data_IF_523029865646
#
_entry.id   IF_523029865646
#
_cell.length_a   1.000
_cell.length_b   1.000
_cell.length_c   1.000
_cell.angle_alpha   90.00
_cell.angle_beta   90.00
_cell.angle_gamma   90.00
#
_symmetry.space_group_name_H-M   'P 1'
#
loop_
_entity.id
_entity.type
_entity.pdbx_description
1 polymer ?
#
# COMPACT_ATOMS: atom_id res chain seq x y z
N UNK A 1 -5.87 1.61 -46.67
CA UNK A 1 -6.01 0.26 -45.70
C UNK A 1 -4.61 0.71 -45.16
N UNK A 2 -4.65 1.79 -43.71
CA UNK A 2 -3.37 1.40 -43.22
C UNK A 2 -3.42 1.21 -41.68
N UNK A 3 -2.46 0.41 -40.80
CA UNK A 3 -2.18 0.06 -39.98
C UNK A 3 -1.67 1.20 -38.88
N UNK A 4 -3.03 1.48 -38.35
CA UNK A 4 -2.04 2.64 -37.26
C UNK A 4 -1.34 2.20 -36.20
N UNK A 5 -0.18 2.34 -36.06
CA UNK A 5 0.67 1.38 -35.26
C UNK A 5 0.38 2.42 -33.67
N UNK A 6 -0.26 1.49 -32.52
CA UNK A 6 -0.15 2.20 -31.35
C UNK A 6 0.83 2.81 -31.01
N UNK A 7 1.23 3.91 -30.50
CA UNK A 7 2.70 4.52 -29.94
C UNK A 7 2.58 3.76 -28.58
N UNK A 8 3.44 3.66 -27.86
CA UNK A 8 3.70 3.60 -26.71
C UNK A 8 3.28 4.94 -25.78
N UNK A 9 2.77 5.08 -24.60
CA UNK A 9 2.41 5.96 -23.89
C UNK A 9 3.94 6.41 -23.09
N UNK A 10 3.64 7.62 -23.33
CA UNK A 10 5.29 8.48 -22.83
C UNK A 10 4.84 8.68 -21.42
N UNK A 11 5.72 7.87 -20.56
CA UNK A 11 6.13 8.04 -19.17
C UNK A 11 6.68 9.40 -19.19
N UNK A 12 6.13 10.16 -18.48
CA UNK A 12 6.50 11.97 -18.44
C UNK A 12 7.37 11.55 -17.22
N UNK A 13 9.19 11.59 -17.66
CA UNK A 13 10.30 11.75 -16.92
C UNK A 13 9.92 12.82 -15.91
N UNK A 14 9.60 12.53 -14.96
CA UNK A 14 9.54 13.57 -13.82
C UNK A 14 11.09 14.81 -13.93
N UNK A 15 11.37 15.62 -13.39
CA UNK A 15 12.58 16.91 -14.10
C UNK A 15 12.92 16.54 -12.18
N UNK A 16 14.12 16.25 -12.52
CA UNK A 16 15.02 15.73 -11.17
C UNK A 16 15.34 16.86 -10.22
N UNK A 17 14.85 17.78 -10.00
CA UNK A 17 14.97 19.94 -9.28
C UNK A 17 14.01 20.10 -8.03
N UNK A 18 13.29 19.01 -7.87
CA UNK A 18 12.86 18.94 -6.40
C UNK A 18 13.72 19.27 -5.02
N UNK A 19 12.67 19.39 -4.11
CA UNK A 19 13.76 19.05 -2.97
C UNK A 19 14.16 18.34 -2.32
N UNK A 20 15.71 18.16 -1.82
CA UNK A 20 16.22 16.87 -1.73
C UNK A 20 15.64 15.78 -1.08
N UNK A 21 14.86 16.08 -0.06
CA UNK A 21 13.87 15.23 0.53
C UNK A 21 12.63 14.23 -0.76
N UNK A 22 12.31 14.75 -1.13
CA UNK A 22 11.40 14.97 -1.68
C UNK A 22 11.64 13.51 -3.20
N UNK A 23 13.23 13.96 -3.59
CA UNK A 23 13.60 12.68 -4.77
C UNK A 23 14.44 11.47 -4.01
N UNK A 24 14.55 11.99 -2.86
CA UNK A 24 14.93 10.85 -1.48
C UNK A 24 13.37 9.91 -1.92
N UNK A 25 12.72 10.32 -1.39
CA UNK A 25 11.36 9.50 -1.45
C UNK A 25 10.77 8.83 -3.11
N UNK A 26 10.88 9.64 -3.98
CA UNK A 26 10.92 9.34 -5.02
C UNK A 26 11.65 8.20 -5.63
N UNK A 27 12.71 8.02 -5.16
CA UNK A 27 13.93 6.91 -5.92
C UNK A 27 13.81 5.79 -4.78
N UNK A 28 12.84 5.85 -3.76
CA UNK A 28 13.10 4.76 -2.80
C UNK A 28 11.61 3.95 -2.57
N UNK A 29 10.31 4.39 -3.73
CA UNK A 29 9.16 4.13 -4.25
C UNK A 29 8.50 2.49 -4.75
N UNK A 30 8.68 1.70 -4.03
CA UNK A 30 8.33 0.70 -5.05
C UNK A 30 7.13 0.66 -5.70
N UNK A 31 7.14 0.82 -7.04
CA UNK A 31 5.75 0.98 -7.96
C UNK A 31 5.00 0.14 -8.39
N UNK A 32 3.96 0.04 -8.76
CA UNK A 32 2.76 -1.50 -9.10
C UNK A 32 3.51 -2.12 -10.40
N UNK A 33 4.23 -1.45 -11.17
CA UNK A 33 5.01 -1.86 -12.14
C UNK A 33 6.43 -2.97 -11.60
N UNK A 34 7.13 -2.48 -10.38
CA UNK A 34 7.89 -3.28 -9.87
C UNK A 34 6.90 -4.34 -9.15
N UNK A 35 5.97 -4.43 -8.71
CA UNK A 35 5.33 -5.63 -8.50
C UNK A 35 5.09 -6.61 -9.22
N UNK A 36 4.44 -6.04 -10.21
CA UNK A 36 4.25 -7.02 -11.41
C UNK A 36 5.68 -7.71 -11.83
N UNK A 37 6.82 -7.15 -12.12
CA UNK A 37 7.80 -7.53 -12.08
C UNK A 37 8.09 -8.87 -11.14
N UNK A 38 8.26 -8.59 -9.85
CA UNK A 38 8.34 -9.21 -8.73
C UNK A 38 7.68 -10.74 -9.17
N UNK A 39 6.27 -10.22 -9.41
CA UNK A 39 4.62 -11.31 -9.45
C UNK A 39 5.44 -12.42 -10.64
N UNK A 40 6.36 -12.19 -11.81
CA UNK A 40 6.54 -12.83 -12.58
C UNK A 40 7.93 -13.29 -12.40
N UNK A 41 8.91 -13.30 -11.25
CA UNK A 41 9.96 -13.66 -10.67
C UNK A 41 10.05 -14.59 -9.85
N UNK A 42 8.55 -14.71 -9.20
CA UNK A 42 8.35 -15.68 -8.17
C UNK A 42 7.57 -16.67 -8.12
N UNK A 43 8.23 -18.12 -8.09
CA UNK A 43 7.41 -19.37 -8.32
C UNK A 43 6.07 -19.61 -7.59
N UNK A 44 5.03 -19.50 -8.34
CA UNK A 44 3.76 -19.75 -7.91
C UNK A 44 3.59 -21.12 -6.88
N UNK A 45 4.71 -22.22 -7.14
CA UNK A 45 4.39 -23.63 -6.84
C UNK A 45 5.37 -23.70 -5.33
N UNK A 46 6.45 -22.52 -5.15
CA UNK A 46 7.06 -22.75 -4.19
C UNK A 46 6.55 -22.09 -2.76
N UNK A 47 6.30 -23.10 -1.69
CA UNK A 47 5.75 -22.89 -0.55
C UNK A 47 6.49 -21.31 -0.23
N UNK A 48 7.57 -21.16 -0.04
CA UNK A 48 8.22 -19.76 0.32
C UNK A 48 8.06 -18.39 -0.34
N UNK A 49 8.14 -18.63 -1.84
CA UNK A 49 7.76 -17.29 -2.61
C UNK A 49 6.40 -17.30 -2.73
N UNK A 50 5.09 -18.55 -2.23
CA UNK A 50 3.74 -18.15 -1.80
C UNK A 50 4.04 -16.75 -1.04
N UNK A 51 4.63 -17.32 0.42
CA UNK A 51 4.97 -16.58 1.45
C UNK A 51 5.00 -14.57 1.02
N UNK A 52 6.36 -14.85 0.36
CA UNK A 52 7.35 -13.79 0.03
C UNK A 52 5.65 -12.72 -1.13
N UNK A 53 5.21 -13.24 -1.80
CA UNK A 53 3.81 -12.68 -2.58
C UNK A 53 2.96 -12.05 -1.59
N UNK A 54 2.47 -13.31 -1.18
CA UNK A 54 1.69 -12.21 0.17
C UNK A 54 1.79 -11.36 1.09
N UNK A 55 2.82 -11.57 1.40
CA UNK A 55 3.46 -10.36 2.21
C UNK A 55 4.06 -9.11 1.35
N UNK A 56 4.22 -9.20 0.48
CA UNK A 56 4.42 -8.28 -0.87
C UNK A 56 3.13 -7.57 -0.90
N UNK A 57 2.33 -8.43 -1.67
CA UNK A 57 0.76 -7.92 -1.56
C UNK A 57 0.20 -7.33 -0.46
N UNK A 58 0.61 -7.46 0.84
CA UNK A 58 -0.25 -6.89 1.89
C UNK A 58 0.17 -5.93 2.10
N UNK A 59 1.90 -6.08 2.31
CA UNK A 59 2.98 -4.77 2.51
C UNK A 59 3.01 -3.41 2.05
N UNK A 60 2.57 -4.05 0.62
CA UNK A 60 1.78 -2.50 -0.46
C UNK A 60 0.62 -1.80 0.00
N UNK A 61 -0.19 -2.87 -0.59
CA UNK A 61 -1.74 -2.35 -0.37
C UNK A 61 -2.17 -1.76 0.98
N UNK A 62 -1.86 -2.39 1.97
CA UNK A 62 -2.06 -2.01 3.85
C UNK A 62 -1.31 -0.78 3.78
N UNK A 63 -0.49 -0.64 2.91
CA UNK A 63 0.41 0.79 3.17
C UNK A 63 1.28 0.26 4.71
N UNK A 64 1.82 -1.21 4.59
CA UNK A 64 2.32 -1.77 6.01
C UNK A 64 4.15 -1.47 5.72
N UNK A 65 4.76 -0.80 6.20
CA UNK A 65 5.62 -0.82 5.92
C UNK A 65 7.11 0.63 6.83
N UNK A 66 7.48 0.27 7.91
CA UNK A 66 8.78 0.98 8.37
C UNK A 66 9.74 0.58 9.32
N UNK A 67 11.07 0.35 8.95
CA UNK A 67 12.12 0.50 9.86
C UNK A 67 12.74 1.80 9.05
N UNK A 68 12.50 2.36 9.84
CA UNK A 68 13.44 4.14 9.90
C UNK A 68 14.41 3.67 10.66
N UNK A 69 15.22 3.63 10.85
CA UNK A 69 16.14 3.64 11.45
C UNK A 69 16.12 5.04 12.41
N UNK A 70 15.89 5.49 13.52
CA UNK A 70 16.15 6.56 13.90
C UNK A 70 17.91 7.55 13.07
N UNK A 71 17.62 7.91 12.22
CA UNK A 71 18.38 8.26 12.06
C UNK A 71 18.22 9.79 12.63
N UNK A 72 18.98 10.33 12.98
CA UNK A 72 19.52 11.47 14.09
C UNK A 72 18.88 12.77 13.18
N UNK A 73 17.87 13.17 13.13
CA UNK A 73 16.82 14.36 12.55
C UNK A 73 16.13 15.36 14.06
N UNK A 74 16.67 16.30 14.24
CA UNK A 74 16.00 16.77 15.14
C UNK A 74 14.38 16.43 16.30
N UNK A 75 14.48 16.74 17.23
CA UNK A 75 14.01 15.43 18.31
C UNK A 75 11.77 16.33 17.92
N UNK A 76 11.90 17.13 17.23
CA UNK A 76 10.77 17.49 16.83
C UNK A 76 9.20 16.99 16.00
N UNK A 77 10.00 16.40 15.38
CA UNK A 77 8.91 15.53 13.88
C UNK A 77 9.05 14.10 13.80
N UNK A 78 9.48 13.79 15.24
CA UNK A 78 9.38 12.02 14.72
C UNK A 78 8.84 11.43 16.70
N UNK A 79 7.87 11.34 16.46
CA UNK A 79 7.00 10.82 17.41
C UNK A 79 5.97 10.16 16.87
N UNK A 80 5.92 9.74 15.37
CA UNK A 80 4.63 9.19 14.89
C UNK A 80 4.98 7.69 15.02
N UNK A 81 3.76 6.88 15.32
CA UNK A 81 4.56 5.16 15.52
C UNK A 81 3.79 5.10 14.26
N UNK A 82 4.00 3.87 14.05
CA UNK A 82 3.76 3.47 12.57
C UNK A 82 3.73 1.96 12.54
N UNK A 83 2.45 1.34 11.80
CA UNK A 83 2.32 -0.07 11.70
C UNK A 83 3.88 -0.55 10.79
N UNK A 84 4.69 -1.42 12.07
CA UNK A 84 5.58 -2.09 11.31
C UNK A 84 5.55 -3.25 10.55
N UNK A 85 5.91 -3.67 10.00
CA UNK A 85 6.07 -5.42 9.31
C UNK A 85 6.92 -6.27 10.37
N UNK A 86 7.19 -5.68 11.33
CA UNK A 86 7.52 -6.80 12.46
C UNK A 86 6.39 -7.17 13.13
N UNK A 87 5.46 -7.05 12.79
CA UNK A 87 3.82 -6.97 13.34
C UNK A 87 3.60 -8.34 12.39
N UNK A 88 3.93 -8.76 11.37
CA UNK A 88 3.17 -9.23 9.78
C UNK A 88 4.35 -10.43 9.81
N UNK A 89 5.88 -10.13 9.75
CA UNK A 89 7.54 -10.77 9.21
C UNK A 89 8.03 -10.52 11.24
N UNK A 90 8.46 -11.80 11.42
CA UNK A 90 9.54 -11.95 12.53
C UNK A 90 11.12 -11.39 12.10
N UNK A 91 11.35 -10.57 13.27
CA UNK A 91 12.58 -9.98 12.25
C UNK A 91 13.95 -11.20 12.53
N UNK A 92 13.69 -12.45 13.36
CA UNK A 92 14.60 -13.73 13.35
C UNK A 92 13.77 -14.39 13.64
N UNK A 93 14.03 -16.05 13.36
CA UNK A 93 13.20 -17.37 13.94
C UNK A 93 13.06 -16.89 15.69
N UNK A 94 14.22 -16.84 16.33
CA UNK A 94 14.34 -16.64 17.72
C UNK A 94 13.56 -15.67 18.00
N UNK A 95 12.96 -14.77 17.92
CA UNK A 95 12.20 -12.68 18.42
C UNK A 95 10.58 -13.65 18.11
N UNK A 96 10.21 -14.84 18.15
CA UNK A 96 8.92 -14.98 17.63
C UNK A 96 8.47 -14.85 19.26
N UNK A 97 7.52 -13.76 19.14
CA UNK A 97 6.73 -13.61 20.41
C UNK A 97 4.76 -13.60 19.56
N UNK A 98 4.61 -14.21 20.42
CA UNK A 98 3.33 -14.31 20.38
C UNK A 98 1.69 -13.32 20.91
N UNK A 99 2.83 -12.61 21.92
CA UNK A 99 1.69 -11.54 22.10
C UNK A 99 2.20 -10.37 20.65
N UNK A 100 3.50 -10.30 19.76
CA UNK A 100 3.65 -9.08 18.96
C UNK A 100 3.17 -9.65 17.72
N UNK A 101 3.48 -11.44 17.22
CA UNK A 101 2.84 -11.38 16.17
C UNK A 101 1.51 -11.91 15.74
N UNK A 102 1.06 -11.98 14.28
CA UNK A 102 -0.14 -12.65 13.90
C UNK A 102 0.43 -14.33 14.07
N UNK A 103 -0.24 -15.01 14.60
CA UNK A 103 -0.48 -16.70 14.23
C UNK A 103 -1.37 -16.92 13.32
N UNK A 104 -1.44 -19.01 12.60
CA UNK A 104 -2.59 -19.25 12.40
C UNK A 104 -3.48 -19.44 13.43
N UNK A 105 -3.61 -19.58 14.58
CA UNK A 105 -4.55 -18.90 15.51
C UNK A 105 -6.34 -18.18 14.49
N UNK A 106 -5.61 -17.33 14.24
CA UNK A 106 -6.56 -16.76 13.19
C UNK A 106 -7.83 -17.29 12.03
N UNK A 107 -6.98 -18.28 11.99
CA UNK A 107 -7.52 -19.26 10.96
C UNK A 107 -9.02 -19.87 11.24
N UNK A 108 -9.79 -20.54 10.51
CA UNK A 108 -9.87 -19.74 9.07
C UNK A 108 -10.20 -18.22 9.25
N UNK A 109 -9.82 -17.72 8.03
CA UNK A 109 -10.52 -16.28 8.14
C UNK A 109 -11.39 -15.96 7.49
N UNK A 110 -12.53 -15.35 8.31
CA UNK A 110 -13.77 -14.54 7.90
C UNK A 110 -13.75 -13.83 6.79
N UNK A 111 -14.30 -14.50 5.40
CA UNK A 111 -14.62 -13.80 4.24
C UNK A 111 -15.86 -12.85 4.24
N UNK A 112 -15.96 -11.89 3.94
CA UNK A 112 -16.98 -11.18 4.26
C UNK A 112 -16.89 -10.57 2.74
N UNK A 113 -18.64 -9.85 2.31
CA UNK A 113 -18.88 -9.33 1.37
C UNK A 113 -19.47 -7.98 1.42
N UNK A 114 -19.09 -6.91 0.80
CA UNK A 114 -20.10 -5.53 0.59
C UNK A 114 -21.19 -6.25 -0.58
N UNK A 115 -22.16 -5.85 -0.23
CA UNK A 115 -23.61 -5.67 -0.76
C UNK A 115 -23.45 -4.43 -2.17
N UNK A 116 -22.06 -3.61 -2.50
CA UNK A 116 -22.18 -2.79 -3.77
C UNK A 116 -22.18 -3.48 -4.94
N UNK A 117 -22.48 -2.42 -6.08
CA UNK A 117 -22.32 -3.17 -7.39
C UNK A 117 -21.38 -3.88 -8.07
N UNK A 118 -20.01 -4.14 -7.23
CA UNK A 118 -19.02 -4.83 -7.52
C UNK A 118 -18.64 -5.89 -7.07
N UNK A 119 -19.66 -6.57 -5.60
CA UNK A 119 -19.88 -7.34 -4.98
C UNK A 119 -18.04 -7.50 -3.65
N UNK A 120 -17.86 -6.14 -3.63
CA UNK A 120 -16.20 -6.86 -2.86
C UNK A 120 -15.85 -7.65 -1.93
N UNK A 121 -15.39 -8.44 -2.27
CA UNK A 121 -14.63 -9.51 -0.84
C UNK A 121 -13.58 -8.66 -0.10
N UNK A 122 -13.72 -9.18 0.95
CA UNK A 122 -12.58 -8.49 2.13
C UNK A 122 -12.76 -9.45 3.52
N UNK A 123 -11.25 -9.86 4.00
CA UNK A 123 -11.34 -10.20 5.46
C UNK A 123 -10.61 -9.60 6.35
N UNK A 124 -11.13 -9.37 7.78
CA UNK A 124 -10.60 -8.96 8.47
C UNK A 124 -10.06 -9.68 9.38
N UNK A 125 -9.05 -9.15 10.21
CA UNK A 125 -8.60 -10.44 11.38
C UNK A 125 -7.75 -9.38 12.20
N UNK A 126 -7.47 -9.78 13.95
CA UNK A 126 -6.58 -8.59 14.86
C UNK A 126 -5.65 -8.91 14.89
N UNK A 127 -4.94 -8.54 15.31
CA UNK A 127 -3.60 -7.96 15.07
C UNK A 127 -3.40 -7.99 16.74
N UNK A 128 -2.36 -8.61 17.45
CA UNK A 128 -2.45 -8.61 18.94
C UNK A 128 -1.15 -7.26 19.65
N UNK A 129 -0.70 -6.97 18.54
CA UNK A 129 0.66 -5.82 19.09
C UNK A 129 0.81 -4.81 17.80
N UNK A 130 0.65 -3.53 17.92
CA UNK A 130 0.68 -2.40 17.00
C UNK A 130 2.03 -1.40 17.66
N UNK A 131 3.02 -1.05 17.16
CA UNK A 131 4.07 0.17 17.62
C UNK A 131 3.04 1.22 18.26
N UNK A 132 2.51 1.51 17.96
CA UNK A 132 1.47 3.15 18.23
C UNK A 132 0.55 2.96 19.54
N UNK A 133 0.37 1.80 19.77
CA UNK A 133 -0.58 1.40 21.20
C UNK A 133 0.57 1.12 21.86
N UNK A 134 1.17 0.47 21.88
CA UNK A 134 2.28 -0.30 22.68
C UNK A 134 1.69 -1.57 23.17
N UNK A 135 0.41 -1.85 23.13
CA UNK A 135 -0.30 -2.86 24.01
C UNK A 135 -1.84 -2.84 23.32
N UNK A 136 -2.24 -1.98 22.60
CA UNK A 136 -3.98 -1.71 21.98
C UNK A 136 -3.60 -2.90 20.84
N UNK A 137 -4.11 -4.04 20.57
CA UNK A 137 -4.27 -4.45 19.27
C UNK A 137 -5.26 -3.70 17.97
N UNK A 138 -5.20 -4.16 17.23
CA UNK A 138 -6.03 -3.83 15.90
C UNK A 138 -6.61 -4.46 15.09
N UNK A 139 -7.68 -4.53 14.13
CA UNK A 139 -8.09 -5.11 13.42
C UNK A 139 -7.31 -4.52 11.68
N UNK A 140 -6.68 -5.21 11.02
CA UNK A 140 -6.81 -5.30 9.94
C UNK A 140 -7.58 -5.73 8.93
N UNK A 141 -8.07 -4.93 7.86
CA UNK A 141 -9.23 -5.41 6.76
C UNK A 141 -8.33 -5.49 5.38
N UNK A 142 -8.32 -6.53 4.53
CA UNK A 142 -8.07 -6.84 3.64
C UNK A 142 -9.22 -6.92 2.41
N UNK A 143 -9.21 -5.90 1.78
CA UNK A 143 -9.55 -5.89 0.33
C UNK A 143 -9.78 -6.47 -0.69
N UNK A 144 -10.22 -7.10 -1.16
CA UNK A 144 -9.75 -7.27 -3.13
C UNK A 144 -9.74 -6.70 -3.87
N UNK A 145 -9.02 -6.17 -4.58
CA UNK A 145 -8.79 -5.56 -5.96
C UNK A 145 -8.66 -6.59 -7.26
N UNK A 146 -9.34 -6.30 -8.26
CA UNK A 146 -9.11 -6.85 -9.73
C UNK A 146 -8.19 -6.78 -10.27
N UNK A 147 -6.52 -7.24 -9.61
CA UNK A 147 -5.51 -7.00 -10.48
C UNK A 147 -4.50 -8.09 -9.60
N UNK A 148 -3.66 -8.15 -10.67
CA UNK A 148 -2.83 -9.81 -10.05
C UNK A 148 -2.40 -9.66 -8.59
N UNK A 149 -2.32 -8.28 -8.37
CA UNK A 149 -1.48 -7.55 -7.22
C UNK A 149 -2.73 -7.85 -5.91
N UNK A 150 -3.68 -8.22 -6.02
CA UNK A 150 -4.33 -8.84 -4.96
C UNK A 150 -4.31 -9.40 -3.62
N UNK A 151 -4.39 -8.22 -2.52
CA UNK A 151 -3.92 -8.88 -0.89
C UNK A 151 -4.42 -10.09 -1.29
N UNK A 152 -5.79 -9.96 -1.11
CA UNK A 152 -6.85 -10.74 -0.65
C UNK A 152 -6.59 -12.53 -1.03
N UNK A 153 -6.70 -12.31 -2.73
CA UNK A 153 -6.09 -13.44 -3.15
C UNK A 153 -4.62 -13.78 -2.96
N UNK A 154 -3.63 -13.41 -2.80
CA UNK A 154 -1.87 -13.77 -2.92
C UNK A 154 -2.41 -14.22 -1.09
N UNK A 155 -2.69 -13.40 -0.12
CA UNK A 155 -2.98 -14.19 0.77
C UNK A 155 -3.55 -15.50 1.29
N UNK A 156 -4.81 -15.94 0.43
CA UNK A 156 -5.61 -17.28 0.44
C UNK A 156 -4.41 -18.18 -0.48
N UNK A 157 -4.10 -17.66 -1.88
CA UNK A 157 -3.13 -18.76 -2.13
C UNK A 157 -1.66 -19.13 -1.39
N UNK A 158 -1.41 -18.52 -0.52
CA UNK A 158 -0.05 -18.69 -0.03
C UNK A 158 -0.65 -19.53 1.32
N UNK A 159 -1.87 -19.58 2.03
CA UNK A 159 -2.64 -20.07 3.00
C UNK A 159 -3.16 -21.47 2.56
N UNK A 160 -3.69 -21.66 0.80
CA UNK A 160 -4.04 -22.80 0.82
C UNK A 160 -2.52 -23.73 0.62
N UNK A 161 -1.68 -23.14 -0.31
CA UNK A 161 -0.41 -23.81 -0.35
C UNK A 161 0.40 -23.84 0.85
N UNK A 162 0.73 -23.35 1.65
CA UNK A 162 1.10 -23.52 3.07
C UNK A 162 -0.19 -23.89 4.19
N UNK A 163 -1.05 -24.83 3.74
CA UNK A 163 -2.01 -25.53 4.92
C UNK A 163 -0.77 -26.47 5.65
N UNK A 164 -1.62 -26.76 6.86
CA UNK A 164 -1.31 -28.02 7.66
C UNK A 164 -0.03 -27.47 8.65
N UNK A 165 0.12 -25.64 8.81
CA UNK A 165 0.87 -25.78 9.60
C UNK A 165 0.22 -25.08 11.26
N UNK A 166 1.00 -25.22 12.34
CA UNK A 166 0.37 -25.22 13.64
C UNK A 166 -0.17 -24.10 14.08
N UNK A 167 -1.35 -23.90 14.71
CA UNK A 167 -1.55 -23.00 15.35
C UNK A 167 -0.59 -21.44 15.28
N UNK A 168 0.23 -21.73 16.22
CA UNK A 168 1.01 -21.29 17.08
C UNK A 168 2.25 -20.38 15.89
N UNK A 169 1.88 -20.78 14.81
CA UNK A 169 2.98 -20.77 13.54
C UNK A 169 2.97 -19.28 13.01
N UNK A 170 3.51 -18.52 12.77
CA UNK A 170 3.65 -16.79 12.31
C UNK A 170 2.53 -16.98 10.88
N UNK A 171 1.45 -15.82 10.62
CA UNK A 171 1.01 -15.84 9.32
C UNK A 171 1.77 -16.55 8.20
N UNK A 172 2.93 -15.66 8.04
CA UNK A 172 3.85 -16.17 7.16
C UNK A 172 5.07 -17.11 7.09
N UNK A 173 4.65 -18.36 7.30
CA UNK A 173 5.29 -19.42 7.85
C UNK A 173 4.58 -20.12 6.36
N UNK A 174 6.22 -20.73 6.08
CA UNK A 174 6.25 -21.78 4.62
C UNK A 174 6.56 -23.64 5.20
N UNK A 175 5.99 -24.23 4.28
CA UNK A 175 6.41 -25.21 4.59
C UNK A 175 7.73 -25.46 3.92
N UNK A 176 8.99 -26.20 4.35
CA UNK A 176 9.93 -27.04 3.91
C UNK A 176 9.79 -28.24 3.39
N UNK A 177 11.14 -28.41 2.25
CA UNK A 177 10.73 -29.54 1.31
C UNK A 177 10.78 -30.75 2.24
N UNK A 178 11.84 -30.88 3.14
CA UNK A 178 12.19 -31.73 3.63
C UNK A 178 12.61 -31.40 5.35
N UNK A 179 11.42 -30.51 5.91
CA UNK A 179 11.62 -30.25 7.07
C UNK A 179 10.43 -29.83 7.83
N UNK A 180 10.01 -29.48 8.98
CA UNK A 180 9.23 -28.86 9.42
C UNK A 180 8.40 -27.54 8.91
N UNK A 181 8.14 -26.57 9.44
CA UNK A 181 8.05 -25.23 8.49
C UNK A 181 9.37 -23.75 9.01
N UNK A 182 9.22 -23.16 8.78
CA UNK A 182 9.64 -21.85 8.75
C UNK A 182 9.05 -20.70 8.72
N UNK A 183 9.00 -19.35 9.73
CA UNK A 183 8.57 -18.17 9.43
C UNK A 183 9.34 -17.64 8.47
N UNK A 184 9.14 -16.83 7.76
CA UNK A 184 9.34 -15.78 6.87
C UNK A 184 10.26 -15.02 7.77
N UNK A 185 11.24 -14.57 7.38
CA UNK A 185 12.08 -13.44 8.18
C UNK A 185 11.79 -12.29 7.28
N UNK A 186 11.98 -11.16 8.01
CA UNK A 186 12.41 -10.16 6.87
C UNK A 186 13.09 -9.67 6.45
N UNK A 187 14.50 -10.38 6.43
CA UNK A 187 16.18 -9.94 5.78
C UNK A 187 15.67 -10.88 4.61
N UNK A 188 14.87 -12.89 4.61
CA UNK A 188 15.13 -13.46 3.69
C UNK A 188 13.83 -12.76 2.86
N UNK A 189 12.65 -12.75 3.09
CA UNK A 189 11.66 -11.68 2.02
C UNK A 189 12.33 -10.21 1.26
N UNK A 190 13.33 -9.65 2.18
CA UNK A 190 13.90 -8.30 1.58
C UNK A 190 14.82 -8.78 0.32
N UNK A 191 15.93 -10.13 0.94
CA UNK A 191 16.12 -10.34 0.01
C UNK A 191 15.98 -11.04 -1.29
N UNK A 192 14.77 -12.14 -0.91
CA UNK A 192 14.34 -12.71 -2.76
C UNK A 192 13.66 -11.53 -3.34
N UNK A 193 13.00 -10.48 -2.88
CA UNK A 193 12.77 -9.45 -3.38
C UNK A 193 13.64 -8.42 -4.66
N UNK A 194 14.89 -8.12 -3.52
CA UNK A 194 15.38 -7.50 -4.16
C UNK A 194 16.29 -8.19 -5.51
N UNK A 195 16.85 -9.75 -4.85
CA UNK A 195 17.44 -10.76 -6.07
C UNK A 195 16.26 -10.16 -7.40
N UNK A 196 15.13 -10.16 -7.50
CA UNK A 196 14.21 -10.72 -8.45
C UNK A 196 14.28 -8.76 -9.08
N UNK A 197 14.20 -7.62 -8.31
CA UNK A 197 14.26 -6.94 -8.55
C UNK A 197 15.41 -6.53 -9.68
N UNK A 198 16.75 -6.65 -9.01
CA UNK A 198 18.08 -6.21 -9.53
C UNK A 198 18.31 -7.33 -10.64
N UNK A 199 17.68 -8.17 -10.66
CA UNK A 199 17.70 -9.08 -11.79
C UNK A 199 17.60 -8.67 -13.00
N UNK A 200 16.42 -7.97 -12.96
CA UNK A 200 15.16 -7.34 -13.53
C UNK A 200 16.02 -5.73 -14.48
N UNK A 201 16.90 -5.27 -13.79
CA UNK A 201 17.69 -3.84 -14.13
C UNK A 201 17.02 -2.66 -12.82
N UNK A 202 16.43 -3.00 -12.46
CA UNK A 202 15.88 -2.23 -10.97
C UNK A 202 16.87 -2.21 -10.00
N UNK A 203 17.32 -1.12 -9.33
CA UNK A 203 17.70 -0.76 -7.74
C UNK A 203 17.46 -1.27 -6.54
N UNK A 204 18.48 -2.11 -5.91
CA UNK A 204 17.73 -2.47 -4.50
C UNK A 204 16.93 -1.68 -4.16
N UNK A 205 16.21 -1.67 -3.99
CA UNK A 205 14.56 -0.89 -3.16
C UNK A 205 14.65 -0.96 -1.45
N UNK A 206 14.98 0.02 -0.54
CA UNK A 206 14.39 -0.18 0.66
C UNK A 206 12.94 -0.39 1.08
N UNK A 207 13.11 -1.10 2.19
CA UNK A 207 11.90 -1.96 2.30
C UNK A 207 10.58 -1.10 2.66
N UNK A 208 11.10 0.62 3.48
CA UNK A 208 10.00 1.41 3.05
C UNK A 208 9.20 2.09 1.87
N UNK A 209 9.94 1.50 0.96
CA UNK A 209 9.68 1.34 -0.38
C UNK A 209 8.09 0.96 -0.59
N UNK A 210 7.59 -0.37 0.09
CA UNK A 210 6.17 -0.68 -0.43
C UNK A 210 5.35 0.58 0.38
N UNK A 211 5.96 0.83 1.93
CA UNK A 211 4.54 1.68 1.85
C UNK A 211 4.15 3.21 1.10
N UNK A 212 5.38 3.47 1.05
CA UNK A 212 5.28 4.80 0.04
C UNK A 212 4.40 4.46 -1.49
N UNK A 213 4.84 3.48 -2.22
CA UNK A 213 4.29 2.92 -3.20
C UNK A 213 3.10 2.39 -2.84
N UNK A 214 2.49 2.10 -2.17
CA UNK A 214 1.27 1.40 -2.08
C UNK A 214 0.01 3.14 -1.81
N UNK A 215 0.66 3.97 -1.25
CA UNK A 215 0.04 5.27 -0.58
C UNK A 215 -0.09 5.83 -1.94
N UNK A 216 1.26 6.04 -2.85
CA UNK A 216 0.85 6.93 -3.95
C UNK A 216 -0.08 5.86 -4.78
N UNK A 217 -0.31 4.59 -4.88
CA UNK A 217 -0.80 3.56 -6.04
C UNK A 217 -2.36 4.10 -5.79
N UNK A 218 -2.96 4.22 -4.47
CA UNK A 218 -4.07 4.31 -3.77
C UNK A 218 -4.65 5.85 -4.03
N UNK A 219 -3.48 7.03 -3.97
CA UNK A 219 -4.26 7.69 -4.18
C UNK A 219 -4.25 8.28 -5.75
N UNK A 220 -3.53 7.74 -6.82
CA UNK A 220 -3.73 7.53 -8.03
C UNK A 220 -5.06 7.18 -8.60
N UNK A 221 -4.88 5.77 -7.85
CA UNK A 221 -6.80 5.06 -7.80
C UNK A 221 -7.84 6.12 -7.11
N UNK A 222 -7.88 7.18 -6.71
CA UNK A 222 -8.63 8.23 -6.10
C UNK A 222 -9.22 8.35 -4.53
N UNK A 223 -8.70 7.39 -4.50
CA UNK A 223 -9.02 6.65 -2.86
C UNK A 223 -8.63 8.06 -2.29
N UNK A 224 -9.43 8.31 -1.03
CA UNK A 224 -9.29 9.67 -0.76
C UNK A 224 -8.36 9.63 0.30
N UNK A 225 -7.57 10.52 0.90
CA UNK A 225 -6.38 10.64 1.72
C UNK A 225 -6.71 10.43 3.13
N UNK A 226 -7.89 10.65 3.81
CA UNK A 226 -8.65 10.46 4.80
C UNK A 226 -8.62 8.72 5.03
N UNK A 227 -9.28 7.94 3.68
CA UNK A 227 -9.17 6.65 3.70
C UNK A 227 -7.65 5.88 3.99
N UNK A 228 -6.88 6.53 2.92
CA UNK A 228 -5.36 5.95 2.71
C UNK A 228 -4.59 5.95 4.61
N UNK A 229 -4.91 7.23 5.05
CA UNK A 229 -4.74 7.16 6.21
C UNK A 229 -5.20 6.23 7.45
N UNK A 230 -6.63 5.97 7.03
CA UNK A 230 -6.90 4.86 7.83
C UNK A 230 -6.57 3.67 7.55
N UNK A 231 -5.89 3.29 6.37
CA UNK A 231 -5.62 2.03 5.99
C UNK A 231 -4.53 1.88 6.14
N UNK A 232 -3.16 3.31 6.03
CA UNK A 232 -1.67 2.89 6.76
C UNK A 232 -1.66 3.22 8.02
N UNK A 233 -2.75 3.69 8.66
CA UNK A 233 -3.12 3.72 10.05
C UNK A 233 -2.07 4.56 11.06
N UNK A 234 -1.66 5.80 10.11
CA UNK A 234 -1.19 6.95 10.12
C UNK A 234 -2.10 7.92 11.36
N UNK A 235 -1.40 8.66 12.39
CA UNK A 235 -2.01 8.93 13.27
C UNK A 235 -2.29 10.71 12.87
N UNK A 236 -1.45 11.06 12.08
CA UNK A 236 -1.74 12.64 11.16
C UNK A 236 -1.37 12.56 9.82
N UNK A 237 -1.49 13.48 9.31
CA UNK A 237 -1.56 13.71 7.79
C UNK A 237 0.21 13.56 7.50
N UNK A 238 1.02 12.87 8.36
CA UNK A 238 2.32 12.77 7.35
C UNK A 238 2.49 11.65 6.03
N UNK A 239 1.81 11.44 5.56
CA UNK A 239 1.79 10.81 4.27
C UNK A 239 1.77 11.50 3.43
N UNK A 240 1.15 13.25 3.72
CA UNK A 240 1.36 14.12 2.24
C UNK A 240 2.71 14.16 1.99
N UNK A 241 3.77 14.02 3.05
CA UNK A 241 4.84 13.68 2.76
C UNK A 241 5.28 12.82 1.72
N UNK A 242 4.66 11.84 1.39
CA UNK A 242 4.37 11.07 0.69
C UNK A 242 4.33 11.29 -0.94
N UNK A 243 3.35 12.27 -0.99
CA UNK A 243 2.79 12.77 -2.31
C UNK A 243 3.90 13.32 -3.37
N UNK A 244 4.49 12.20 -4.05
CA UNK A 244 5.83 12.00 -4.84
C UNK A 244 5.44 12.82 -6.31
N UNK A 245 3.67 12.14 -6.45
CA UNK A 245 3.63 12.72 -7.55
C UNK A 245 1.88 13.76 -7.30
N UNK A 246 2.14 14.45 -6.73
CA UNK A 246 1.26 15.73 -6.54
C UNK A 246 0.40 16.61 -8.10
N UNK A 247 1.22 16.47 -8.95
CA UNK A 247 0.43 17.36 -10.34
C UNK A 247 -0.09 16.68 -10.58
N UNK A 248 0.02 14.51 -10.44
CA UNK A 248 -0.92 14.30 -10.99
C UNK A 248 -2.23 13.72 -10.20
N UNK A 249 -2.15 13.53 -9.04
CA UNK A 249 -2.73 13.32 -7.91
C UNK A 249 -4.26 14.48 -7.67
N UNK A 250 -3.47 15.94 -7.56
CA UNK A 250 -4.60 17.25 -7.96
C UNK A 250 -5.70 16.72 -8.49
N UNK A 251 -5.67 16.75 -10.63
CA UNK A 251 -6.34 16.50 -10.85
C UNK A 251 -7.39 15.81 -10.89
N UNK A 252 -7.25 14.63 -10.41
CA UNK A 252 -8.13 13.29 -9.68
C UNK A 252 -8.63 14.01 -8.81
N UNK A 253 -8.48 14.13 -7.84
CA UNK A 253 -9.25 14.76 -6.48
C UNK A 253 -10.35 15.99 -7.01
N UNK A 254 -9.36 16.94 -7.58
CA UNK A 254 -10.38 18.51 -8.47
C UNK A 254 -11.48 17.48 -9.04
N UNK A 255 -10.89 16.71 -9.87
CA UNK A 255 -12.14 16.32 -11.04
C UNK A 255 -13.23 15.61 -10.10
N UNK A 256 -12.69 14.88 -9.32
CA UNK A 256 -14.17 13.88 -8.81
C UNK A 256 -14.67 14.71 -7.92
N UNK A 257 -14.27 15.60 -7.22
CA UNK A 257 -14.92 16.65 -6.55
C UNK A 257 -16.33 17.51 -7.37
N UNK A 258 -15.69 17.87 -8.84
CA UNK A 258 -16.47 18.79 -9.44
C UNK A 258 -17.45 17.47 -10.42
N UNK A 259 -18.19 16.46 -9.63
CA UNK A 259 -19.36 15.91 -10.17
C UNK A 259 -19.98 16.31 -10.88
N UNK A 260 -21.29 16.42 -11.82
CA UNK A 260 -22.16 17.45 -12.47
C UNK A 260 -23.28 18.35 -11.28
N UNK A 261 -23.41 17.06 -10.44
CA UNK A 261 -24.02 17.89 -9.58
C UNK A 261 -23.86 18.71 -8.71
N UNK A 262 -22.53 19.17 -8.32
CA UNK A 262 -21.34 20.07 -8.07
C UNK A 262 -21.32 21.05 -8.60
N UNK A 263 -21.17 21.14 -9.97
CA UNK A 263 -21.55 22.34 -11.12
C UNK A 263 -22.20 23.03 -11.23
N UNK A 264 -23.50 22.42 -10.72
CA UNK A 264 -25.09 23.35 -10.81
C UNK A 264 -24.69 24.08 -9.57
N UNK A 265 -24.36 23.25 -8.73
CA UNK A 265 -24.35 24.13 -7.48
C UNK A 265 -23.43 25.11 -7.34
N UNK A 266 -22.04 24.83 -8.40
CA UNK A 266 -20.77 26.33 -8.23
C UNK A 266 -21.89 26.93 -9.04
N UNK A 267 -22.55 27.47 -9.88
CA UNK A 267 -22.88 28.56 -10.25
C UNK A 267 -24.63 29.55 -9.51
N UNK A 268 -24.66 28.32 -8.94
CA UNK A 268 -25.63 28.95 -7.18
C UNK A 268 -24.77 29.55 -6.03
N UNK A 269 -23.67 29.45 -6.20
CA UNK A 269 -23.11 29.41 -4.88
C UNK A 269 -22.08 31.15 -5.73
N UNK A 270 -21.98 30.74 -6.99
CA UNK A 270 -21.00 32.05 -7.22
C UNK A 270 -22.25 33.04 -7.87
N UNK A 271 -23.71 33.29 -7.72
CA UNK A 271 -24.59 34.08 -7.93
C UNK A 271 -25.09 34.16 -6.78
N UNK A 272 -25.00 33.73 -5.52
CA UNK A 272 -24.60 34.39 -4.27
C UNK A 272 -23.95 34.84 -3.79
N UNK A 273 -22.63 34.34 -4.04
CA UNK A 273 -21.93 35.01 -3.60
C UNK A 273 -21.57 36.65 -4.04
N UNK A 274 -21.97 36.86 -5.64
CA UNK A 274 -22.18 38.36 -6.43
C UNK A 274 -23.35 38.72 -5.70
N UNK A 275 -24.53 38.40 -5.35
CA UNK A 275 -25.63 39.18 -5.00
C UNK A 275 -25.19 39.69 -3.20
N UNK A 276 -24.41 39.03 -2.62
CA UNK A 276 -23.85 38.93 -1.01
C UNK A 276 -22.43 40.18 -1.41
N UNK A 277 -21.93 40.23 -2.17
CA UNK A 277 -20.95 41.30 -2.48
C UNK A 277 -21.30 42.28 -3.45
N UNK A 278 -22.23 42.58 -3.78
CA UNK A 278 -22.36 43.43 -4.58
C UNK A 278 -21.95 43.53 -5.92
N UNK A 279 -21.32 42.54 -6.75
CA UNK A 279 -20.05 42.59 -7.78
C UNK A 279 -21.19 43.02 -8.95
N UNK A 280 -20.89 43.60 -9.68
CA UNK A 280 -21.41 44.09 -10.78
C UNK A 280 -21.28 43.30 -11.88
N UNK A 281 -22.03 42.01 -12.38
CA UNK A 281 -21.41 41.28 -13.97
C UNK A 281 -22.02 41.99 -15.00
N UNK A 282 -20.49 43.08 -15.55
CA UNK A 282 -20.62 43.44 -17.16
C UNK A 282 -20.65 42.56 -18.09
N UNK A 283 -21.86 42.23 -18.81
CA UNK A 283 -21.99 41.24 -19.55
C UNK A 283 -20.87 41.59 -20.75
N UNK A 284 -20.14 40.79 -21.32
CA UNK A 284 -19.50 40.53 -22.05
C UNK A 284 -19.58 41.13 -23.47
N UNK A 285 -19.48 41.58 -24.27
CA UNK A 285 -19.90 42.44 -25.44
C UNK A 285 -19.69 41.51 -26.76
N UNK A 286 -20.35 40.94 -27.37
CA UNK A 286 -20.22 39.83 -28.30
C UNK A 286 -19.68 40.22 -29.31
#
# INVERSE_FOLDING_TARGET
MERQQHAPSRLLQCSQNGPPLIQVFQASSITLEALIILSKGLDSSSYFDSAVWASTCIAFWLCCWSDLPSLSLPSHIYSIPFLSLGELLIPSPNLLSPQKHISHSILPLLNCFLTNEDLTHFCSFHIPWTKNTRELSADISITSCLHITCPFTALHAHLTINSDLPSLAPLFSFKLPNGPWQALTKPEFMRRCNQIWVQAGFPSMPSHGFRIGGATELLLQGVTPDIVTQQGRWKSQAFLEYWCHIESILPLFISSSSSTSCCLTLDDIMLDFIHHNQLTVHPSSS
#
